data_IF_346194724269
#
_entry.id   IF_346194724269
#
_cell.length_a   1.000
_cell.length_b   1.000
_cell.length_c   1.000
_cell.angle_alpha   90.00
_cell.angle_beta   90.00
_cell.angle_gamma   90.00
#
_symmetry.space_group_name_H-M   'P 1'
#
loop_
_entity.id
_entity.type
_entity.pdbx_description
1 polymer ?
#
# COMPACT_ATOMS: atom_id res chain seq x y z
N UNK A 1 28.22 1.19 18.26
CA UNK A 1 27.35 2.02 17.86
C UNK A 1 26.25 1.52 18.14
N UNK A 2 25.02 1.47 18.98
CA UNK A 2 23.84 1.03 19.22
C UNK A 2 22.72 1.75 18.72
N UNK A 3 22.72 0.75 17.04
CA UNK A 3 21.58 1.18 16.45
C UNK A 3 20.50 0.70 17.45
N UNK A 4 19.51 2.04 17.49
CA UNK A 4 18.53 1.93 18.38
C UNK A 4 17.41 0.36 18.12
N UNK A 5 17.27 -0.01 20.08
CA UNK A 5 16.31 -0.49 20.18
C UNK A 5 15.56 0.15 20.56
N UNK A 6 14.67 0.65 19.35
CA UNK A 6 12.93 1.09 19.46
C UNK A 6 12.42 -0.12 19.45
N UNK A 7 11.74 -0.31 21.22
CA UNK A 7 10.85 -1.25 21.20
C UNK A 7 9.48 -0.80 20.28
N UNK A 8 9.92 -1.38 19.26
CA UNK A 8 8.67 -1.06 17.82
C UNK A 8 7.61 -1.80 18.11
N UNK A 9 6.59 -1.66 19.09
CA UNK A 9 5.49 -1.82 18.51
C UNK A 9 4.96 -0.96 17.18
N UNK A 10 5.44 -1.24 16.54
CA UNK A 10 4.77 -0.88 14.98
C UNK A 10 3.28 -1.22 14.96
N UNK A 11 2.60 -1.19 16.01
CA UNK A 11 1.32 -1.00 16.53
C UNK A 11 0.70 -0.44 14.94
N UNK A 12 -0.08 -1.24 14.51
CA UNK A 12 -0.99 -1.12 12.91
C UNK A 12 -0.85 0.36 12.83
N UNK A 13 -0.55 0.34 11.46
CA UNK A 13 -0.06 1.80 11.03
C UNK A 13 -1.55 2.15 10.36
N UNK A 14 -1.99 3.15 10.72
CA UNK A 14 -3.58 3.50 10.88
C UNK A 14 -3.02 4.28 8.68
N UNK A 15 -4.17 3.70 8.17
CA UNK A 15 -4.30 3.44 6.94
C UNK A 15 -5.46 4.41 6.10
N UNK A 16 -5.73 5.86 5.30
CA UNK A 16 -7.25 6.67 5.36
C UNK A 16 -6.31 6.81 3.97
N UNK A 17 -7.95 7.53 3.26
CA UNK A 17 -7.83 7.88 2.13
C UNK A 17 -7.29 9.22 1.97
N UNK A 18 -6.19 9.50 0.77
CA UNK A 18 -5.87 11.04 0.71
C UNK A 18 -4.71 10.82 1.34
N UNK A 19 -3.95 9.67 2.22
CA UNK A 19 -2.67 9.57 3.14
C UNK A 19 -1.89 9.60 1.42
N UNK A 20 -0.36 10.62 2.10
CA UNK A 20 0.98 10.07 1.64
C UNK A 20 1.31 8.51 1.85
N UNK A 21 1.48 7.78 0.76
CA UNK A 21 2.34 6.44 0.88
C UNK A 21 3.77 6.30 0.21
N UNK A 22 4.77 5.46 0.66
CA UNK A 22 5.26 4.98 0.24
C UNK A 22 5.39 3.21 -0.49
N UNK A 23 5.36 3.06 -1.91
CA UNK A 23 5.54 1.71 -1.75
C UNK A 23 6.81 1.13 -1.42
N UNK A 24 6.85 0.05 -0.67
CA UNK A 24 8.13 -0.59 0.29
C UNK A 24 8.84 -1.78 -0.90
N UNK A 25 7.84 -2.30 -2.07
CA UNK A 25 8.41 -3.28 -2.62
C UNK A 25 8.21 -3.30 -4.16
N UNK A 26 9.39 -3.83 -5.03
CA UNK A 26 8.96 -3.77 -6.37
C UNK A 26 7.59 -4.60 -6.92
N UNK A 27 6.47 -4.24 -7.28
CA UNK A 27 5.15 -4.59 -7.63
C UNK A 27 5.52 -4.53 -9.32
N UNK A 28 5.19 -3.96 -9.95
CA UNK A 28 5.58 -3.42 -11.49
C UNK A 28 6.78 -2.49 -12.10
N UNK A 29 7.67 -3.27 -11.84
CA UNK A 29 9.04 -2.55 -12.22
C UNK A 29 8.79 -2.24 -13.66
N UNK A 30 7.71 -2.56 -14.70
CA UNK A 30 7.90 -2.14 -16.20
C UNK A 30 7.07 -1.02 -16.14
N UNK A 31 6.10 -0.42 -15.31
CA UNK A 31 4.71 0.17 -14.87
C UNK A 31 5.91 1.56 -13.91
N UNK A 32 6.74 1.51 -13.44
CA UNK A 32 7.42 2.68 -12.47
C UNK A 32 7.07 2.20 -11.08
N UNK A 33 6.40 1.17 -10.75
CA UNK A 33 6.32 1.11 -9.18
C UNK A 33 7.00 0.08 -8.69
N UNK A 34 8.37 0.84 -8.24
CA UNK A 34 9.67 0.22 -7.63
C UNK A 34 9.74 0.29 -6.15
N UNK A 35 10.20 0.12 -5.66
CA UNK A 35 10.69 0.46 -3.88
C UNK A 35 10.71 1.79 -4.05
N UNK A 36 10.39 2.56 -3.34
CA UNK A 36 10.90 4.28 -3.17
C UNK A 36 9.61 4.61 -3.32
N UNK A 37 8.66 4.52 -5.22
CA UNK A 37 7.37 4.83 -5.20
C UNK A 37 6.68 5.60 -4.02
N UNK A 38 6.07 6.72 -4.62
CA UNK A 38 5.41 7.56 -3.44
C UNK A 38 4.22 7.78 -4.03
N UNK A 39 3.21 7.74 -3.53
CA UNK A 39 1.70 8.12 -4.02
C UNK A 39 0.53 8.23 -2.72
N UNK A 40 -0.47 8.46 -3.52
CA UNK A 40 -1.44 9.32 -2.39
C UNK A 40 -2.67 8.20 -2.04
N UNK A 41 -2.77 7.10 -1.40
CA UNK A 41 -4.33 6.42 -1.30
C UNK A 41 -5.66 6.83 -1.85
N UNK A 42 -6.46 6.33 -2.67
CA UNK A 42 -7.20 6.64 -3.17
C UNK A 42 -8.17 5.50 -2.58
N UNK A 43 -8.31 4.49 -1.93
CA UNK A 43 -9.23 3.76 -2.17
C UNK A 43 -8.66 2.37 -0.93
N UNK A 44 -9.25 1.92 0.08
CA UNK A 44 -8.95 1.29 0.87
C UNK A 44 -10.05 -0.18 1.06
N UNK A 45 -9.75 -1.62 0.80
CA UNK A 45 -10.81 -2.03 0.67
C UNK A 45 -10.31 -3.43 2.22
N UNK A 46 -11.50 -3.02 3.17
CA UNK A 46 -11.15 -4.21 4.39
C UNK A 46 -12.30 -5.46 4.29
N UNK A 47 -11.17 -6.44 4.83
CA UNK A 47 -12.47 -7.69 5.50
C UNK A 47 -12.80 -7.43 7.11
N UNK A 48 -13.59 -7.36 7.09
CA UNK A 48 -13.89 -8.15 9.16
C UNK A 48 -14.04 -9.21 9.35
N UNK A 49 -13.18 -9.11 10.98
CA UNK A 49 -13.02 -10.39 11.54
C UNK A 49 -14.94 -10.55 12.19
N UNK A 50 -14.68 -11.99 12.61
CA UNK A 50 -16.15 -12.35 12.92
C UNK A 50 -16.37 -11.82 14.81
N UNK A 51 -14.90 -10.93 15.25
CA UNK A 51 -15.17 -9.57 16.17
C UNK A 51 -15.05 -8.31 15.86
N UNK A 52 -15.94 -8.55 14.18
CA UNK A 52 -15.85 -6.49 13.82
C UNK A 52 -14.71 -6.17 13.37
N UNK A 53 -13.11 -6.25 13.50
CA UNK A 53 -11.98 -5.72 13.22
C UNK A 53 -11.90 -5.76 11.90
N UNK A 54 -11.61 -4.99 11.28
CA UNK A 54 -10.95 -4.71 9.82
C UNK A 54 -9.50 -4.45 9.72
N UNK A 55 -9.50 -5.26 8.49
CA UNK A 55 -8.55 -5.86 7.99
C UNK A 55 -8.21 -5.26 6.30
N UNK A 56 -7.06 -4.39 6.53
CA UNK A 56 -6.73 -3.98 5.40
C UNK A 56 -6.42 -4.91 4.32
N UNK A 57 -7.05 -5.56 3.16
CA UNK A 57 -6.97 -6.35 2.10
C UNK A 57 -6.26 -6.02 0.92
N UNK A 58 -6.42 -4.37 0.53
CA UNK A 58 -6.09 -3.92 -0.99
C UNK A 58 -5.78 -2.42 -1.00
N UNK A 59 -5.26 -1.53 -1.08
CA UNK A 59 -5.63 -0.35 -1.23
C UNK A 59 -5.06 0.29 -2.93
N UNK A 60 -5.91 1.45 -3.36
CA UNK A 60 -5.53 1.53 -4.80
C UNK A 60 -4.83 3.03 -3.96
N UNK A 61 -3.83 3.28 -5.29
CA UNK A 61 -3.02 4.59 -4.67
C UNK A 61 -2.74 5.11 -6.05
N UNK A 62 -3.05 6.27 -6.29
CA UNK A 62 -2.30 7.09 -7.42
C UNK A 62 -0.97 7.03 -7.23
N UNK A 63 -0.36 7.25 -8.24
CA UNK A 63 1.17 7.26 -8.45
C UNK A 63 1.44 8.21 -9.96
N UNK A 64 1.85 9.60 -9.75
CA UNK A 64 1.70 10.77 -11.18
C UNK A 64 2.99 10.17 -11.74
N UNK A 65 3.93 9.27 -11.17
CA UNK A 65 5.11 8.55 -11.81
C UNK A 65 5.08 7.47 -12.97
N UNK A 66 3.36 7.03 -12.43
CA UNK A 66 3.62 5.40 -12.87
C UNK A 66 3.45 5.70 -14.58
N UNK A 67 4.18 4.61 -14.91
CA UNK A 67 4.37 4.71 -16.99
C UNK A 67 2.99 3.32 -16.73
N UNK A 68 2.49 3.24 -18.38
CA UNK A 68 1.86 1.94 -18.58
C UNK A 68 0.61 2.73 -18.59
N UNK A 69 -0.57 1.64 -19.60
CA UNK A 69 -1.84 1.61 -19.39
C UNK A 69 -2.67 2.04 -18.07
N UNK A 70 -3.59 2.08 -18.14
CA UNK A 70 -4.81 1.77 -16.65
C UNK A 70 -5.19 0.69 -16.43
N UNK A 71 -5.08 0.14 -15.37
CA UNK A 71 -5.70 -1.11 -15.38
C UNK A 71 -7.18 -1.12 -15.35
N UNK A 72 -7.96 -2.21 -15.81
CA UNK A 72 -9.36 -1.89 -15.86
C UNK A 72 -9.87 -1.58 -14.45
N UNK A 73 -10.89 -1.09 -15.09
CA UNK A 73 -11.87 -0.05 -13.91
C UNK A 73 -11.10 1.04 -12.98
N UNK A 74 -10.32 1.23 -13.29
CA UNK A 74 -9.59 2.48 -12.74
C UNK A 74 -8.67 3.47 -13.81
N UNK A 75 -9.23 4.60 -13.19
CA UNK A 75 -8.34 5.93 -13.74
C UNK A 75 -6.65 5.55 -13.83
N UNK A 76 -6.15 6.05 -15.00
CA UNK A 76 -4.81 6.15 -15.31
C UNK A 76 -3.90 6.64 -14.04
N UNK A 77 -2.96 6.02 -14.03
CA UNK A 77 -1.81 6.36 -13.34
C UNK A 77 -2.34 5.68 -11.59
N UNK A 78 -3.10 4.62 -11.80
CA UNK A 78 -3.42 4.23 -10.24
C UNK A 78 -3.06 2.50 -10.49
N UNK A 79 -2.03 2.41 -8.82
CA UNK A 79 -1.71 1.19 -8.93
C UNK A 79 -2.70 0.50 -7.98
N UNK A 80 -2.96 -0.90 -7.99
CA UNK A 80 -3.27 -1.56 -6.74
C UNK A 80 -2.55 -2.54 -6.21
N UNK A 81 -2.23 -2.05 -4.43
CA UNK A 81 -1.31 -2.79 -3.65
C UNK A 81 -1.95 -3.36 -2.83
N UNK A 82 -1.95 -5.02 -2.67
CA UNK A 82 -2.10 -5.95 -2.05
C UNK A 82 -1.91 -6.01 -0.53
N UNK A 83 -2.68 -6.57 0.23
CA UNK A 83 -1.67 -7.19 1.64
C UNK A 83 -1.03 -8.34 1.62
N UNK A 84 -0.09 -8.53 1.93
CA UNK A 84 1.28 -9.27 1.99
C UNK A 84 0.58 -10.33 3.01
N UNK A 85 0.59 -11.49 2.16
CA UNK A 85 0.04 -12.85 3.44
C UNK A 85 1.72 -12.89 3.64
N UNK A 86 1.55 -12.64 5.57
CA UNK A 86 2.94 -13.62 5.92
C UNK A 86 2.78 -14.72 6.22
N UNK A 87 2.51 -15.92 5.80
CA UNK A 87 2.42 -16.98 5.97
C UNK A 87 4.03 -17.39 6.79
N UNK A 88 3.45 -17.07 8.30
CA UNK A 88 4.30 -17.51 9.52
C UNK A 88 4.10 -19.10 9.76
#
# INVERSE_FOLDING_TARGET
MHSGETNYRLGRLPLAVGMPVMITQNFDVQNGIVNGTTGIVKQIRYTASESGERYAQSCVVYVPEMSGPALPNLPPKHAVVLAETVDM
#
